data_IF_436960732672
#
_entry.id   IF_436960732672
#
_cell.length_a   1.000
_cell.length_b   1.000
_cell.length_c   1.000
_cell.angle_alpha   90.00
_cell.angle_beta   90.00
_cell.angle_gamma   90.00
#
_symmetry.space_group_name_H-M   'P 1'
#
loop_
_entity.id
_entity.type
_entity.pdbx_description
1 polymer ?
#
# COMPACT_ATOMS: atom_id res chain seq x y z
N UNK A 1 9.80 -1.86 36.98
CA UNK A 1 9.43 -2.28 35.65
C UNK A 1 8.42 -1.95 34.70
N UNK A 2 8.27 -1.26 34.10
CA UNK A 2 7.08 -1.27 32.87
C UNK A 2 7.40 -1.85 31.87
N UNK A 3 6.69 -3.01 31.42
CA UNK A 3 6.64 -3.88 30.34
C UNK A 3 5.92 -2.62 28.70
N UNK A 4 6.87 -2.68 28.34
CA UNK A 4 7.12 -2.02 26.58
C UNK A 4 5.99 -2.64 25.72
N UNK A 5 4.88 -2.79 25.71
CA UNK A 5 4.01 -3.29 24.66
C UNK A 5 3.53 -2.07 23.92
N UNK A 6 3.78 -1.74 22.19
CA UNK A 6 3.36 -0.57 21.17
C UNK A 6 1.28 -1.39 21.92
N UNK A 7 0.39 -0.54 21.42
CA UNK A 7 -0.89 -0.91 21.40
C UNK A 7 -1.06 -1.72 20.06
N UNK A 8 -1.29 -3.04 20.01
CA UNK A 8 -2.02 -3.61 18.80
C UNK A 8 -3.29 -2.82 18.93
N UNK A 9 -3.79 -2.56 17.56
CA UNK A 9 -4.48 -2.01 17.24
C UNK A 9 -5.99 -3.31 17.29
N UNK A 10 -7.13 -2.71 17.90
CA UNK A 10 -7.91 -3.68 18.07
C UNK A 10 -8.40 -4.46 16.99
N UNK A 11 -8.49 -6.17 16.45
CA UNK A 11 -9.23 -6.63 16.21
C UNK A 11 -10.57 -6.60 16.11
N UNK A 12 -11.23 -6.26 14.65
CA UNK A 12 -12.58 -6.03 14.51
C UNK A 12 -12.86 -7.01 14.97
N UNK A 13 -14.00 -7.24 15.70
CA UNK A 13 -14.99 -8.28 16.05
C UNK A 13 -15.89 -8.30 14.40
N UNK A 14 -15.39 -9.01 13.75
CA UNK A 14 -16.36 -10.02 12.74
C UNK A 14 -17.36 -10.49 12.85
N UNK A 15 -18.58 -9.44 13.97
CA UNK A 15 -19.75 -10.76 14.56
C UNK A 15 -20.52 -10.26 13.33
N UNK A 16 -20.96 -12.21 12.65
CA UNK A 16 -22.63 -12.57 12.45
C UNK A 16 -23.16 -12.04 11.23
N UNK A 17 -22.46 -12.13 9.91
CA UNK A 17 -23.43 -11.82 8.95
C UNK A 17 -24.31 -13.33 9.31
N UNK A 18 -25.61 -12.90 9.05
CA UNK A 18 -26.59 -14.03 8.70
C UNK A 18 -26.79 -14.46 7.52
N UNK A 19 -27.03 -15.88 8.13
CA UNK A 19 -26.96 -17.65 6.60
C UNK A 19 -27.94 -16.99 5.45
N UNK A 20 -27.18 -16.08 4.06
CA UNK A 20 -27.85 -16.36 3.23
C UNK A 20 -29.00 -17.38 3.15
N UNK A 21 -30.54 -17.19 2.60
CA UNK A 21 -31.16 -18.49 2.91
C UNK A 21 -30.73 -19.50 1.45
N UNK A 22 -30.51 -20.03 1.39
CA UNK A 22 -30.17 -20.90 -0.19
C UNK A 22 -31.92 -21.59 -0.40
N UNK A 23 -32.50 -20.68 -1.51
CA UNK A 23 -33.11 -21.00 -1.98
C UNK A 23 -32.76 -22.06 -3.33
N UNK A 24 -32.72 -23.25 -3.55
CA UNK A 24 -33.31 -24.10 -4.89
C UNK A 24 -33.97 -23.77 -5.68
N UNK A 25 -33.31 -23.96 -7.09
CA UNK A 25 -34.70 -23.08 -7.59
C UNK A 25 -35.79 -25.00 -8.12
N UNK A 26 -36.96 -24.85 -7.85
CA UNK A 26 -37.95 -25.27 -7.87
C UNK A 26 -38.02 -25.74 -9.48
N UNK A 27 -38.09 -27.19 -9.91
CA UNK A 27 -38.41 -28.15 -10.88
C UNK A 27 -39.45 -27.65 -11.26
N UNK A 28 -39.59 -26.65 -12.49
CA UNK A 28 -40.83 -26.77 -13.41
C UNK A 28 -41.20 -27.18 -14.36
N UNK A 29 -41.82 -28.04 -14.90
CA UNK A 29 -42.47 -29.32 -15.66
C UNK A 29 -41.60 -28.46 -17.14
N UNK A 30 -41.06 -30.05 -17.99
CA UNK A 30 -41.43 -30.11 -19.24
C UNK A 30 -42.53 -29.61 -19.65
N UNK A 31 -42.55 -28.83 -20.81
CA UNK A 31 -43.81 -29.10 -21.44
C UNK A 31 -42.89 -29.20 -23.17
N UNK A 32 -43.28 -29.93 -23.96
CA UNK A 32 -42.63 -30.28 -25.75
C UNK A 32 -43.71 -30.17 -25.90
N UNK A 33 -43.70 -28.86 -26.80
CA UNK A 33 -44.26 -28.23 -28.10
C UNK A 33 -43.65 -28.01 -29.32
N UNK A 34 -43.52 -28.74 -30.43
CA UNK A 34 -42.09 -28.63 -31.49
C UNK A 34 -42.94 -27.72 -31.99
N UNK A 35 -42.48 -26.51 -33.00
CA UNK A 35 -42.70 -26.36 -34.77
C UNK A 35 -41.00 -25.73 -34.64
N UNK A 36 -40.79 -26.46 -36.29
CA UNK A 36 -39.44 -25.54 -36.66
C UNK A 36 -40.35 -24.72 -37.88
N UNK A 37 -39.51 -23.02 -37.47
CA UNK A 37 -39.45 -22.26 -38.31
C UNK A 37 -38.37 -21.54 -38.27
N UNK A 38 -37.29 -22.17 -39.68
CA UNK A 38 -36.02 -21.35 -39.83
C UNK A 38 -36.09 -20.07 -40.53
N UNK A 39 -36.03 -19.09 -39.65
CA UNK A 39 -35.82 -17.59 -40.08
C UNK A 39 -34.42 -17.25 -40.74
N UNK A 40 -34.62 -16.89 -42.31
CA UNK A 40 -33.17 -16.79 -42.80
C UNK A 40 -32.95 -15.28 -42.53
N UNK A 41 -31.92 -15.21 -41.77
CA UNK A 41 -31.23 -13.59 -41.59
C UNK A 41 -30.33 -13.51 -42.56
N UNK A 42 -30.93 -13.17 -43.81
CA UNK A 42 -30.36 -12.12 -44.70
C UNK A 42 -30.75 -10.44 -44.17
N UNK A 43 -29.46 -10.45 -43.39
CA UNK A 43 -28.97 -9.00 -43.14
C UNK A 43 -27.78 -9.44 -44.07
N UNK A 44 -27.34 -8.45 -45.41
CA UNK A 44 -26.12 -8.13 -46.13
C UNK A 44 -26.26 -6.61 -45.76
N UNK A 45 -24.78 -6.09 -44.97
CA UNK A 45 -24.83 -4.84 -45.32
C UNK A 45 -23.30 -4.52 -44.61
N UNK A 46 -22.15 -3.75 -45.55
CA UNK A 46 -21.23 -2.72 -45.49
C UNK A 46 -20.01 -3.14 -45.03
N UNK A 47 -19.28 -3.22 -45.73
CA UNK A 47 -18.04 -3.01 -45.91
C UNK A 47 -17.26 -2.66 -44.48
N UNK A 48 -16.35 -3.33 -43.89
CA UNK A 48 -15.13 -2.51 -43.16
C UNK A 48 -14.33 -3.52 -42.39
N UNK A 49 -12.99 -3.34 -43.31
CA UNK A 49 -11.95 -4.46 -42.34
C UNK A 49 -10.80 -3.38 -41.77
N UNK A 50 -10.31 -3.69 -40.71
CA UNK A 50 -9.46 -5.00 -40.36
C UNK A 50 -9.64 -4.21 -38.55
N UNK A 51 -10.20 -4.84 -37.91
CA UNK A 51 -9.81 -4.67 -36.78
C UNK A 51 -8.82 -5.60 -35.98
N UNK A 52 -7.52 -5.39 -35.86
CA UNK A 52 -6.78 -6.28 -35.11
C UNK A 52 -6.68 -6.38 -33.93
N UNK A 53 -7.56 -7.36 -33.12
CA UNK A 53 -7.47 -7.16 -31.58
C UNK A 53 -6.33 -7.25 -31.36
N UNK A 54 -5.59 -5.71 -30.76
CA UNK A 54 -4.76 -5.16 -30.65
C UNK A 54 -4.09 -5.02 -29.08
N UNK A 55 -4.08 -6.42 -28.07
CA UNK A 55 -3.44 -6.71 -26.98
C UNK A 55 -2.27 -7.14 -27.31
N UNK A 56 -1.78 -6.44 -28.05
CA UNK A 56 0.06 -5.67 -28.00
C UNK A 56 0.77 -5.70 -26.24
N UNK A 57 0.23 -6.60 -25.61
CA UNK A 57 1.22 -6.16 -23.93
C UNK A 57 2.42 -7.48 -24.49
N UNK A 58 3.46 -6.11 -24.56
CA UNK A 58 4.47 -6.75 -24.53
C UNK A 58 4.50 -8.01 -23.22
N UNK A 59 4.38 -9.24 -23.29
CA UNK A 59 4.39 -10.08 -22.45
C UNK A 59 6.33 -10.22 -21.77
N UNK A 60 7.07 -9.72 -22.08
CA UNK A 60 8.13 -9.82 -21.71
C UNK A 60 8.79 -8.71 -20.82
N UNK A 61 7.65 -7.51 -20.09
CA UNK A 61 8.03 -7.32 -18.80
C UNK A 61 8.21 -8.47 -17.88
N UNK A 62 9.64 -8.80 -17.60
CA UNK A 62 10.37 -9.52 -15.95
C UNK A 62 10.08 -9.47 -15.15
N UNK A 63 8.89 -7.99 -14.95
CA UNK A 63 8.32 -7.75 -13.63
C UNK A 63 7.12 -8.44 -13.48
N UNK A 64 6.70 -9.08 -12.64
CA UNK A 64 5.97 -10.24 -11.91
C UNK A 64 5.01 -9.43 -11.35
N UNK A 65 3.58 -8.92 -11.26
CA UNK A 65 3.17 -7.94 -10.41
C UNK A 65 2.97 -9.07 -8.72
N UNK A 66 3.14 -8.23 -8.35
CA UNK A 66 3.16 -8.09 -6.61
C UNK A 66 4.60 -8.97 -6.01
N UNK A 67 5.68 -9.14 -6.55
CA UNK A 67 6.86 -9.54 -6.51
C UNK A 67 7.57 -7.75 -5.96
N UNK A 68 8.34 -7.71 -4.62
CA UNK A 68 8.97 -6.72 -4.53
C UNK A 68 9.70 -6.53 -5.62
N UNK A 69 10.18 -4.94 -6.02
CA UNK A 69 11.06 -4.54 -6.64
C UNK A 69 12.27 -3.21 -6.45
N UNK A 70 13.52 -3.25 -6.70
CA UNK A 70 14.10 -2.01 -6.63
C UNK A 70 13.54 -0.57 -7.17
N UNK A 71 13.28 0.51 -6.24
CA UNK A 71 12.42 1.79 -6.55
C UNK A 71 13.96 2.28 -6.45
N UNK A 72 14.07 3.95 -7.26
CA UNK A 72 15.06 4.81 -6.94
C UNK A 72 15.18 5.24 -5.43
N UNK A 73 15.75 5.33 -4.91
CA UNK A 73 15.58 6.28 -3.24
C UNK A 73 15.25 7.47 -2.95
N UNK A 74 15.40 8.50 -3.97
CA UNK A 74 15.16 9.24 -4.04
C UNK A 74 13.75 9.72 -5.18
N UNK A 75 13.05 8.78 -5.44
CA UNK A 75 11.94 8.61 -5.99
C UNK A 75 10.75 9.15 -4.73
N UNK A 76 9.53 10.54 -5.34
CA UNK A 76 8.76 10.94 -4.67
C UNK A 76 8.10 9.93 -3.63
N UNK A 77 7.43 9.08 -3.87
CA UNK A 77 6.67 7.86 -3.31
C UNK A 77 7.33 7.80 -2.16
N UNK A 78 9.05 6.96 -2.34
CA UNK A 78 9.81 6.54 -1.60
C UNK A 78 9.99 7.67 -0.14
N UNK A 79 9.96 8.92 -0.73
CA UNK A 79 10.64 9.88 0.66
C UNK A 79 9.42 9.96 0.93
N UNK A 80 8.23 10.03 0.78
CA UNK A 80 7.31 10.38 1.46
C UNK A 80 7.02 9.20 2.48
N UNK A 81 7.02 7.25 2.12
CA UNK A 81 7.31 6.41 2.52
C UNK A 81 8.30 6.64 4.05
N UNK A 82 9.50 7.26 3.75
CA UNK A 82 10.19 7.25 4.55
C UNK A 82 9.54 8.48 5.62
N UNK A 83 8.97 9.45 5.19
CA UNK A 83 8.47 10.10 6.18
C UNK A 83 7.34 9.48 6.96
N UNK A 84 6.54 8.76 6.60
CA UNK A 84 5.54 8.04 7.12
C UNK A 84 5.95 7.28 8.40
N UNK A 85 7.27 6.70 8.04
CA UNK A 85 7.89 5.97 8.56
C UNK A 85 8.56 6.38 9.82
N UNK A 86 9.03 8.36 10.28
CA UNK A 86 9.42 8.52 10.81
C UNK A 86 8.68 9.18 12.00
N UNK A 87 6.94 9.50 11.04
CA UNK A 87 6.00 9.69 12.04
C UNK A 87 5.56 8.83 12.98
N UNK A 88 5.36 7.84 12.16
CA UNK A 88 5.29 6.32 13.07
C UNK A 88 6.38 6.27 14.25
N UNK A 89 7.77 6.69 14.13
CA UNK A 89 9.07 6.70 14.94
C UNK A 89 8.42 7.37 16.32
N UNK A 90 8.38 8.59 15.76
CA UNK A 90 8.20 9.81 16.79
C UNK A 90 6.88 9.56 17.68
N UNK A 91 5.70 9.10 16.87
CA UNK A 91 4.57 8.69 17.79
C UNK A 91 4.86 7.70 18.88
N UNK A 92 5.42 6.27 18.72
CA UNK A 92 5.74 5.36 19.38
C UNK A 92 6.76 5.44 20.15
N UNK A 93 7.38 6.67 20.33
CA UNK A 93 9.27 6.84 21.34
C UNK A 93 8.30 8.01 22.03
N UNK A 94 8.88 8.07 23.59
CA UNK A 94 9.13 9.13 24.34
C UNK A 94 10.24 10.24 24.24
N UNK A 95 10.90 9.74 23.03
CA UNK A 95 12.04 11.10 22.87
C UNK A 95 11.87 12.34 23.39
N UNK A 96 12.28 13.24 23.74
CA UNK A 96 12.12 14.77 24.22
C UNK A 96 12.17 15.76 22.83
N UNK A 97 13.04 15.18 21.65
CA UNK A 97 13.17 15.75 20.42
C UNK A 97 12.34 14.68 19.27
N UNK A 98 11.84 15.58 18.36
CA UNK A 98 11.70 14.82 17.26
C UNK A 98 12.98 14.25 16.36
N UNK A 99 12.51 13.28 15.52
CA UNK A 99 13.49 12.20 14.47
C UNK A 99 13.02 12.81 13.22
N UNK A 100 13.81 12.77 12.47
CA UNK A 100 13.57 12.97 10.80
C UNK A 100 14.20 12.34 9.92
N UNK A 101 13.86 11.47 8.76
CA UNK A 101 14.56 10.94 7.71
C UNK A 101 15.74 11.93 7.15
N UNK A 102 17.45 11.16 7.66
CA UNK A 102 18.34 11.21 7.04
C UNK A 102 18.98 10.68 5.95
N UNK A 103 19.03 9.86 5.62
CA UNK A 103 19.30 9.11 4.41
C UNK A 103 18.45 7.77 3.89
N UNK A 104 17.61 7.44 2.96
CA UNK A 104 17.36 6.52 2.66
C UNK A 104 18.51 5.83 1.61
N UNK A 105 18.87 4.36 2.28
CA UNK A 105 19.75 3.32 1.77
C UNK A 105 19.10 2.50 0.96
N UNK A 106 18.41 1.98 0.92
CA UNK A 106 17.50 1.28 0.16
C UNK A 106 16.24 1.24 -0.11
N UNK A 107 15.10 0.95 -1.14
CA UNK A 107 14.13 0.87 -1.35
C UNK A 107 13.83 0.29 -2.07
N UNK A 108 12.90 -0.84 -1.45
CA UNK A 108 11.75 -1.64 -2.73
C UNK A 108 10.20 -1.17 -2.72
N UNK A 109 9.43 -2.08 -3.70
CA UNK A 109 8.61 -1.48 -3.84
C UNK A 109 7.33 -2.76 -4.24
N UNK A 110 6.12 -2.83 -3.86
CA UNK A 110 5.46 -4.06 -4.19
C UNK A 110 4.18 -3.77 -4.31
N UNK A 111 3.24 -4.19 -5.41
CA UNK A 111 2.10 -3.40 -5.89
C UNK A 111 1.06 -4.83 -5.16
N UNK A 112 0.61 -4.75 -4.14
CA UNK A 112 -0.67 -5.39 -3.26
C UNK A 112 -2.12 -4.77 -2.78
N UNK A 113 -2.72 -4.20 -3.58
CA UNK A 113 -4.02 -3.09 -3.81
C UNK A 113 -3.56 -1.67 -2.75
N UNK A 114 -2.20 -1.72 -3.80
CA UNK A 114 -1.45 -0.58 -3.11
C UNK A 114 -0.03 -0.52 -3.34
N UNK A 115 0.79 0.52 -2.46
CA UNK A 115 1.61 0.15 -3.22
C UNK A 115 2.87 0.22 -1.36
N UNK A 116 3.51 -0.90 -1.47
CA UNK A 116 4.21 -1.43 -0.44
C UNK A 116 5.57 -1.31 -0.31
N UNK A 117 6.01 -0.33 0.28
CA UNK A 117 7.36 -0.07 0.35
C UNK A 117 7.57 -0.65 1.39
N UNK A 118 9.48 -1.14 1.21
CA UNK A 118 10.38 -1.70 2.01
C UNK A 118 11.30 -0.56 2.28
N UNK A 119 11.84 -0.08 3.17
CA UNK A 119 13.20 0.52 3.30
C UNK A 119 14.08 0.28 4.30
N UNK A 120 15.16 0.50 3.42
CA UNK A 120 16.00 0.89 4.90
C UNK A 120 16.63 2.07 4.46
N UNK A 121 16.36 2.99 5.96
CA UNK A 121 16.16 4.26 6.35
C UNK A 121 16.97 4.51 7.50
N UNK A 122 17.94 5.39 7.42
CA UNK A 122 18.54 5.83 8.63
C UNK A 122 17.63 7.36 8.94
N UNK A 123 17.30 7.63 10.40
CA UNK A 123 16.64 8.67 11.00
C UNK A 123 17.79 9.13 12.17
N UNK A 124 17.37 10.59 11.97
CA UNK A 124 18.06 11.34 13.10
C UNK A 124 17.62 12.24 13.90
N UNK A 125 18.29 12.49 15.12
CA UNK A 125 17.41 13.85 16.24
C UNK A 125 17.62 15.34 15.81
N UNK A 126 16.53 15.59 15.57
CA UNK A 126 16.44 17.27 15.52
C UNK A 126 16.69 17.98 16.55
N UNK A 127 16.85 19.35 16.62
CA UNK A 127 16.67 20.33 17.30
C UNK A 127 15.18 20.52 17.91
N UNK A 128 14.19 20.34 17.35
CA UNK A 128 13.06 20.36 17.16
C UNK A 128 12.07 19.48 18.63
N UNK A 129 11.47 20.23 19.75
CA UNK A 129 10.91 19.73 20.46
C UNK A 129 9.99 18.76 20.20
N UNK A 130 9.24 17.67 20.95
CA UNK A 130 8.08 16.88 20.39
C UNK A 130 6.67 17.28 21.04
N UNK A 131 6.61 18.34 22.07
CA UNK A 131 6.01 19.10 22.51
C UNK A 131 5.01 20.49 21.89
N UNK A 132 5.98 20.89 21.01
CA UNK A 132 5.59 22.10 20.21
C UNK A 132 5.14 21.94 18.96
N UNK A 133 5.41 20.43 18.89
CA UNK A 133 4.27 20.20 17.34
C UNK A 133 5.06 20.88 16.09
N UNK A 134 6.14 20.96 15.86
CA UNK A 134 6.87 21.07 14.60
C UNK A 134 6.70 20.77 13.37
N UNK A 135 6.65 21.00 12.35
CA UNK A 135 6.50 20.81 10.98
C UNK A 135 8.07 20.04 10.61
N UNK A 136 8.15 18.83 10.75
CA UNK A 136 9.64 18.35 10.11
C UNK A 136 10.38 18.68 9.08
N UNK A 137 9.84 19.10 8.44
CA UNK A 137 10.51 19.91 7.15
C UNK A 137 11.46 21.37 7.80
N UNK A 138 11.03 21.81 8.61
CA UNK A 138 11.62 23.11 9.56
C UNK A 138 12.67 22.66 10.44
N UNK A 139 12.62 21.53 10.46
CA UNK A 139 13.21 20.64 11.71
C UNK A 139 14.90 20.48 11.33
N UNK A 140 16.02 20.98 11.66
CA UNK A 140 17.22 20.86 11.53
C UNK A 140 17.96 19.47 12.67
N UNK A 141 18.95 18.87 12.35
CA UNK A 141 19.62 17.85 12.81
C UNK A 141 19.71 18.37 13.84
N UNK A 142 20.46 17.68 15.34
CA UNK A 142 21.18 17.97 16.40
C UNK A 142 22.92 17.85 15.89
N UNK A 143 23.36 18.92 16.61
CA UNK A 143 24.65 19.22 16.12
C UNK A 143 25.29 19.17 17.10
N UNK A 144 24.81 19.25 18.74
CA UNK A 144 25.47 18.75 19.67
C UNK A 144 25.90 17.62 19.88
N UNK A 145 26.96 16.94 19.85
CA UNK A 145 27.95 15.62 20.66
C UNK A 145 26.84 15.16 21.16
N UNK A 146 26.90 15.17 22.31
CA UNK A 146 25.72 14.60 23.54
C UNK A 146 24.62 14.48 23.15
N UNK A 147 23.75 15.13 22.35
CA UNK A 147 21.98 15.29 21.85
C UNK A 147 22.30 13.97 20.30
N UNK A 148 23.40 14.30 19.77
CA UNK A 148 23.35 13.91 18.53
C UNK A 148 22.94 12.34 18.64
N UNK A 149 21.90 11.95 17.86
CA UNK A 149 21.95 10.79 17.17
C UNK A 149 21.39 9.89 16.36
N UNK A 150 21.54 8.88 15.30
CA UNK A 150 21.41 8.61 14.49
C UNK A 150 20.60 6.90 14.38
N UNK A 151 19.80 6.64 13.84
CA UNK A 151 19.26 5.16 14.21
C UNK A 151 19.14 4.64 12.71
N UNK A 152 19.20 3.34 12.76
CA UNK A 152 18.59 2.28 11.27
C UNK A 152 17.37 1.69 11.47
N UNK A 153 16.77 2.02 10.49
CA UNK A 153 15.30 1.26 10.56
C UNK A 153 15.13 0.53 9.08
N UNK A 154 14.45 -0.38 9.63
CA UNK A 154 13.68 -0.90 8.48
C UNK A 154 12.21 -0.54 8.32
N UNK A 155 11.04 -0.14 7.30
CA UNK A 155 10.17 0.19 7.51
C UNK A 155 9.72 -0.36 6.68
N UNK A 156 8.29 -1.36 6.85
CA UNK A 156 7.04 -1.66 5.81
C UNK A 156 6.20 -0.36 5.72
N UNK A 157 5.86 0.29 4.08
CA UNK A 157 4.81 0.73 4.23
C UNK A 157 3.80 1.13 3.38
N UNK A 158 2.56 0.86 3.97
CA UNK A 158 1.19 0.18 2.77
C UNK A 158 0.84 1.54 2.80
N UNK A 159 0.79 1.97 1.28
CA UNK A 159 0.16 3.41 0.90
C UNK A 159 -1.03 3.18 -0.55
N UNK A 160 -2.33 3.91 0.04
CA UNK A 160 -3.47 3.62 -1.23
C UNK A 160 -3.01 4.89 -1.56
N UNK A 161 -3.01 5.31 -2.70
CA UNK A 161 -3.01 6.65 -2.81
C UNK A 161 -4.29 7.32 -3.31
N UNK A 162 -4.94 6.54 -4.12
CA UNK A 162 -6.51 6.95 -4.75
C UNK A 162 -7.30 7.07 -3.50
N UNK A 163 -7.27 6.54 -2.39
CA UNK A 163 -8.23 6.35 -1.22
C UNK A 163 -7.37 7.33 0.15
N UNK A 164 -6.08 7.84 -0.43
CA UNK A 164 -5.30 9.25 0.42
C UNK A 164 -5.01 8.61 2.13
N UNK A 165 -4.73 6.93 1.78
CA UNK A 165 -4.75 6.26 3.10
C UNK A 165 -3.45 5.93 3.03
N UNK A 166 -2.49 5.34 4.18
CA UNK A 166 -1.67 4.94 4.71
C UNK A 166 -1.59 4.32 5.85
N UNK A 167 -0.34 3.16 5.64
CA UNK A 167 -0.12 2.43 7.11
C UNK A 167 1.14 1.98 7.43
N UNK A 168 2.42 2.32 8.50
CA UNK A 168 3.45 2.07 8.94
C UNK A 168 3.07 0.07 9.59
N UNK A 169 2.52 -0.65 8.91
CA UNK A 169 2.92 -1.86 9.63
C UNK A 169 4.01 -2.75 10.29
N UNK A 170 5.29 -2.36 9.71
CA UNK A 170 6.53 -2.93 10.09
C UNK A 170 7.40 -1.58 10.71
N UNK A 171 8.02 -1.39 11.42
CA UNK A 171 8.84 -0.32 11.65
C UNK A 171 9.87 -0.90 13.34
N UNK A 172 11.20 -1.50 12.59
CA UNK A 172 12.25 -1.58 13.76
C UNK A 172 13.73 -0.71 13.24
N UNK A 173 13.86 -0.42 14.04
CA UNK A 173 15.33 0.70 14.50
C UNK A 173 15.95 0.00 15.65
N UNK A 174 17.49 0.14 14.99
CA UNK A 174 18.57 0.43 16.37
C UNK A 174 19.59 1.31 16.06
#
# INVERSE_FOLDING_TARGET
>A
MGTNHCPQLPEKNWHSHPPLSRTGPTRAAMRVAGTLLVFCCLFLNATGGPSPDFCSQDLKSGVKPGFPETIKTNDPGVRQAARHSVEKFNNCTNDMFMFKESRIRRALVQIVKGLKYMLEVEIGRTTCKKNQHPRLDDCDFQTNHTLKQTLSCYSEVWVVPWLQQFEVPVLRCH
#
